data_IF_218212348245
#
_entry.id   IF_218212348245
#
_cell.length_a   1.000
_cell.length_b   1.000
_cell.length_c   1.000
_cell.angle_alpha   90.00
_cell.angle_beta   90.00
_cell.angle_gamma   90.00
#
_symmetry.space_group_name_H-M   'P 1'
#
loop_
_entity.id
_entity.type
_entity.pdbx_description
1 polymer ?
#
# COMPACT_ATOMS: atom_id res chain seq x y z
N UNK A 1 -4.49 -17.30 7.20
CA UNK A 1 -3.52 -16.12 6.98
C UNK A 1 -1.89 -16.58 7.49
N UNK A 2 -0.91 -16.50 6.14
CA UNK A 2 0.90 -16.68 6.97
C UNK A 2 0.72 -15.95 7.90
N UNK A 3 1.74 -16.21 8.87
CA UNK A 3 2.74 -15.58 10.12
C UNK A 3 3.22 -13.87 9.33
N UNK A 4 3.59 -13.79 8.14
CA UNK A 4 4.75 -13.53 7.37
C UNK A 4 3.68 -11.78 7.04
N UNK A 5 2.45 -12.63 6.46
CA UNK A 5 1.27 -11.58 6.10
C UNK A 5 0.73 -10.54 6.70
N UNK A 6 0.75 -11.38 7.57
CA UNK A 6 0.69 -10.25 9.43
C UNK A 6 1.00 -9.45 9.55
N UNK A 7 2.47 -9.97 9.74
CA UNK A 7 3.71 -9.04 10.49
C UNK A 7 3.76 -8.06 9.22
N UNK A 8 3.63 -8.52 8.31
CA UNK A 8 4.11 -6.89 7.14
C UNK A 8 2.47 -6.22 6.99
N UNK A 9 1.21 -5.87 7.10
CA UNK A 9 0.21 -5.87 7.04
C UNK A 9 0.63 -4.73 8.34
N UNK A 10 1.07 -5.69 9.54
CA UNK A 10 0.78 -4.63 10.49
C UNK A 10 1.80 -3.66 10.82
N UNK A 11 3.21 -3.57 9.97
CA UNK A 11 4.26 -2.56 10.01
C UNK A 11 3.65 -1.95 9.18
N UNK A 12 2.73 -2.18 7.79
CA UNK A 12 2.43 -1.69 6.65
C UNK A 12 0.90 -0.21 7.11
N UNK A 13 0.27 -1.00 8.28
CA UNK A 13 -0.63 -0.04 8.84
C UNK A 13 -0.13 1.07 9.67
N UNK A 14 1.14 0.57 10.61
CA UNK A 14 1.47 1.79 11.50
C UNK A 14 2.48 2.84 10.75
N UNK A 15 2.58 2.40 9.83
CA UNK A 15 3.98 3.41 9.39
C UNK A 15 5.64 2.64 9.37
N UNK A 16 5.46 1.69 9.96
CA UNK A 16 6.92 1.00 10.76
C UNK A 16 7.79 0.53 9.87
N UNK A 17 7.91 0.51 8.41
CA UNK A 17 8.50 0.01 7.12
C UNK A 17 9.45 1.04 6.83
N UNK A 18 10.50 0.52 6.56
CA UNK A 18 11.59 1.19 6.44
C UNK A 18 11.30 2.24 4.73
N UNK A 19 11.21 2.96 4.59
CA UNK A 19 11.18 4.62 3.55
C UNK A 19 12.07 5.21 3.64
N UNK A 20 12.94 5.71 1.93
CA UNK A 20 13.32 6.41 2.29
C UNK A 20 12.82 7.98 2.83
N UNK A 21 11.71 8.17 3.06
CA UNK A 21 11.08 9.62 4.04
C UNK A 21 11.66 9.21 5.31
N UNK A 22 11.34 7.49 5.70
CA UNK A 22 11.95 7.41 7.26
C UNK A 22 13.55 7.55 7.18
N UNK A 23 13.99 7.04 6.58
CA UNK A 23 15.61 7.35 6.56
C UNK A 23 16.06 8.51 6.67
N UNK A 24 15.42 9.61 5.68
CA UNK A 24 16.17 10.96 5.78
C UNK A 24 15.44 11.63 7.23
N UNK A 25 14.68 11.22 7.87
CA UNK A 25 14.79 11.68 9.31
C UNK A 25 16.28 11.81 10.51
N UNK A 26 16.65 10.04 9.99
CA UNK A 26 17.69 9.78 10.63
C UNK A 26 19.02 10.35 9.77
N UNK A 27 19.38 10.37 8.40
CA UNK A 27 20.12 10.86 7.81
C UNK A 27 19.64 12.07 7.06
N UNK A 28 20.65 13.01 7.64
CA UNK A 28 20.87 14.18 6.67
C UNK A 28 21.62 14.35 5.47
N UNK A 29 20.67 15.24 4.18
CA UNK A 29 21.58 14.64 3.01
C UNK A 29 21.36 13.37 2.42
N UNK A 30 20.38 12.84 2.55
CA UNK A 30 19.95 11.54 2.08
C UNK A 30 18.45 12.32 1.04
N UNK A 31 18.69 11.61 -0.22
CA UNK A 31 17.48 11.72 -1.18
C UNK A 31 16.14 10.73 -0.51
N UNK A 32 15.01 11.77 -0.17
CA UNK A 32 13.85 11.09 0.03
C UNK A 32 13.16 10.34 -1.23
N UNK A 33 13.72 10.38 -2.27
CA UNK A 33 12.77 10.46 -3.32
C UNK A 33 12.52 8.53 -4.22
N UNK A 34 11.32 8.22 -4.37
CA UNK A 34 11.53 6.90 -4.39
C UNK A 34 12.29 6.79 -5.60
N UNK A 35 12.92 5.22 -5.27
CA UNK A 35 13.77 5.11 -6.17
C UNK A 35 13.29 4.06 -7.56
N UNK A 36 11.95 3.72 -7.06
CA UNK A 36 11.18 2.89 -8.36
C UNK A 36 10.66 3.89 -9.29
N UNK A 37 10.44 4.91 -9.03
CA UNK A 37 9.26 5.60 -9.92
C UNK A 37 10.03 7.10 -10.32
N UNK A 38 11.20 7.51 -9.26
CA UNK A 38 11.90 8.79 -8.94
C UNK A 38 10.85 9.95 -9.11
N UNK A 39 9.86 10.09 -8.09
CA UNK A 39 8.89 10.90 -8.95
C UNK A 39 8.56 11.57 -7.44
N UNK A 40 8.16 10.97 -6.48
CA UNK A 40 7.90 11.85 -5.55
C UNK A 40 8.11 10.83 -4.17
N UNK A 41 8.23 11.46 -2.96
CA UNK A 41 9.07 10.95 -1.68
C UNK A 41 8.30 9.52 -1.66
N UNK A 42 9.30 9.06 -1.11
CA UNK A 42 9.30 7.53 -0.90
C UNK A 42 8.33 7.11 0.93
N UNK A 43 7.22 7.81 0.94
CA UNK A 43 6.28 6.97 1.74
C UNK A 43 5.80 6.02 1.66
N UNK A 44 5.25 5.46 2.57
CA UNK A 44 4.80 3.88 2.61
C UNK A 44 3.55 3.94 1.37
N UNK A 45 2.78 5.03 1.30
CA UNK A 45 1.43 5.26 0.54
C UNK A 45 1.62 5.12 -0.52
N UNK A 46 2.98 5.91 -0.97
CA UNK A 46 3.73 6.36 -2.35
C UNK A 46 4.13 4.63 -2.89
N UNK A 47 4.73 4.29 -1.96
CA UNK A 47 5.15 2.87 -2.53
C UNK A 47 4.32 1.50 -2.70
N UNK A 48 3.06 1.72 -2.24
CA UNK A 48 2.59 0.82 -1.99
C UNK A 48 0.96 0.87 -3.10
N UNK A 49 0.79 2.20 -3.10
CA UNK A 49 -0.09 2.38 -4.53
C UNK A 49 -0.27 3.75 -4.95
N UNK A 50 0.71 4.81 -4.94
CA UNK A 50 0.59 5.95 -6.00
C UNK A 50 1.65 5.69 -6.97
N UNK A 51 2.97 4.42 -6.64
CA UNK A 51 3.94 4.30 -6.65
C UNK A 51 3.60 3.60 -8.58
N UNK A 52 3.77 4.26 -10.16
CA UNK A 52 3.60 3.72 -11.27
C UNK A 52 3.68 2.07 -11.28
N UNK A 53 5.04 1.67 -10.82
CA UNK A 53 5.35 0.04 -10.54
C UNK A 53 4.26 -0.51 -9.50
N UNK A 54 4.24 -0.08 -8.60
CA UNK A 54 2.88 -0.77 -7.62
C UNK A 54 1.54 -1.37 -8.38
N UNK A 55 1.55 0.68 -8.68
CA UNK A 55 0.04 0.95 -9.61
C UNK A 55 -0.04 -0.82 -10.87
N UNK A 56 0.64 -0.42 -11.26
CA UNK A 56 0.64 -1.53 -12.71
C UNK A 56 0.16 -2.74 -11.78
N UNK A 57 1.02 -3.62 -10.62
CA UNK A 57 0.99 -4.64 -10.42
C UNK A 57 -0.24 -5.12 -9.21
N UNK A 58 -0.51 -4.01 -8.71
CA UNK A 58 -2.08 -3.75 -8.43
C UNK A 58 -3.17 -3.98 -9.09
N UNK A 59 -2.96 -3.52 -10.47
CA UNK A 59 -4.25 -3.40 -11.18
C UNK A 59 -4.30 -5.04 -12.32
N UNK A 60 -2.64 -5.80 -12.19
CA UNK A 60 -2.65 -6.74 -12.63
C UNK A 60 -3.35 -8.07 -11.72
N UNK A 61 -3.06 -7.72 -10.41
CA UNK A 61 -3.95 -8.36 -9.25
C UNK A 61 -5.57 -8.32 -8.85
N UNK A 62 -6.10 -7.27 -10.72
CA UNK A 62 -7.50 -6.67 -10.13
C UNK A 62 -8.16 -6.35 -8.99
N UNK A 63 -7.43 -5.50 -8.84
CA UNK A 63 -7.22 -4.69 -7.80
C UNK A 63 -8.74 -3.48 -8.03
N UNK A 64 -9.89 -2.98 -7.48
CA UNK A 64 -10.70 -2.23 -7.83
C UNK A 64 -9.96 -1.22 -8.11
N UNK A 65 -10.26 -0.17 -8.96
CA UNK A 65 -10.12 1.02 -9.69
C UNK A 65 -10.25 1.78 -8.48
N UNK A 66 -11.39 1.88 -7.92
CA UNK A 66 -12.19 2.72 -6.64
C UNK A 66 -11.37 2.99 -6.26
N UNK A 67 -10.32 1.86 -5.52
CA UNK A 67 -9.25 1.83 -4.56
C UNK A 67 -8.09 2.54 -5.30
N UNK A 68 -7.75 2.03 -6.00
CA UNK A 68 -6.43 2.82 -7.11
C UNK A 68 -6.82 4.68 -7.00
N UNK A 69 -7.96 4.91 -7.16
CA UNK A 69 -8.11 6.62 -7.49
C UNK A 69 -8.68 7.05 -6.51
N UNK A 70 -9.11 6.46 -5.17
CA UNK A 70 -9.13 6.92 -4.08
C UNK A 70 -8.50 7.64 -3.57
N UNK A 71 -8.49 8.94 -3.00
CA UNK A 71 -7.09 9.51 -1.52
C UNK A 71 -7.24 9.02 -0.88
N UNK A 72 -6.68 8.86 -0.09
CA UNK A 72 -5.67 8.49 1.68
C UNK A 72 -4.73 9.11 2.23
N UNK A 73 -4.99 9.28 3.33
CA UNK A 73 -3.87 10.05 3.46
C UNK A 73 -2.87 9.63 4.66
N UNK A 74 -3.22 8.20 4.60
CA UNK A 74 -2.33 7.22 5.31
C UNK A 74 -2.75 5.64 4.37
N UNK A 75 -1.59 4.55 5.00
CA UNK A 75 -1.92 3.21 4.35
C UNK A 75 -2.98 2.84 5.24
N UNK A 76 -2.99 2.80 6.52
CA UNK A 76 -3.90 1.95 7.39
C UNK A 76 -5.41 2.26 6.72
N UNK A 77 -5.33 3.51 6.22
CA UNK A 77 -7.03 3.66 5.77
C UNK A 77 -7.29 2.99 4.52
N UNK A 78 -6.38 3.05 3.37
CA UNK A 78 -6.03 2.36 2.40
C UNK A 78 -6.13 0.70 2.49
N UNK A 79 -5.43 0.23 3.59
CA UNK A 79 -5.45 -1.01 3.36
C UNK A 79 -7.15 -2.07 4.29
N UNK A 80 -7.39 -0.58 4.92
CA UNK A 80 -8.86 -1.27 5.92
C UNK A 80 -9.80 -1.09 4.84
N UNK A 81 -9.70 -0.63 3.70
CA UNK A 81 -10.56 -0.24 2.53
C UNK A 81 -10.37 -1.36 1.57
N UNK A 82 -9.04 -1.86 1.20
CA UNK A 82 -8.44 -2.98 0.85
C UNK A 82 -9.36 -4.55 0.96
N UNK A 83 -8.72 -4.64 2.69
CA UNK A 83 -9.42 -5.68 3.39
C UNK A 83 -11.36 -5.83 3.33
N UNK A 84 -11.93 -4.42 3.46
CA UNK A 84 -12.99 -4.75 3.36
C UNK A 84 -13.72 -5.40 2.04
N UNK A 85 -13.14 -4.68 0.97
CA UNK A 85 -13.39 -5.03 -0.15
C UNK A 85 -12.74 -6.62 -1.16
N UNK A 86 -11.80 -7.26 0.12
CA UNK A 86 -11.80 -8.23 0.01
C UNK A 86 -12.68 -9.50 0.42
N UNK A 87 -13.21 -9.07 1.77
CA UNK A 87 -13.72 -9.76 2.34
C UNK A 87 -15.21 -9.65 1.73
N UNK A 88 -16.11 -8.13 1.28
CA UNK A 88 -16.83 -8.29 0.14
C UNK A 88 -17.04 -9.10 -1.04
N UNK A 89 -16.11 -9.15 -1.52
CA UNK A 89 -15.85 -10.18 -2.91
C UNK A 89 -16.25 -11.37 -2.60
N UNK A 90 -15.04 -12.14 -1.11
CA UNK A 90 -15.64 -13.61 -0.49
C UNK A 90 -16.81 -13.66 0.09
N UNK A 91 -17.44 -12.69 0.48
CA UNK A 91 -18.83 -13.02 0.80
C UNK A 91 -20.24 -12.99 -0.55
N UNK A 92 -19.67 -11.89 -1.51
CA UNK A 92 -20.48 -12.47 -2.54
C UNK A 92 -20.36 -13.87 -3.83
N UNK A 93 -18.99 -14.28 -3.18
CA UNK A 93 -18.68 -15.66 -3.75
C UNK A 93 -19.57 -16.35 -3.23
N UNK A 94 -19.74 -16.79 -1.80
CA UNK A 94 -20.55 -17.29 -1.21
C UNK A 94 -21.94 -16.77 -1.21
N UNK A 95 -22.67 -15.95 -1.31
CA UNK A 95 -24.08 -15.87 -1.63
C UNK A 95 -24.14 -16.50 -3.12
N UNK A 96 -23.51 -16.40 -3.87
CA UNK A 96 -23.32 -17.11 -4.95
C UNK A 96 -23.65 -18.91 -5.49
N UNK A 97 -23.12 -19.30 -4.47
CA UNK A 97 -23.39 -20.68 -4.38
C UNK A 97 -24.59 -21.33 -3.79
#
# INVERSE_FOLDING_TARGET
>A
MLPKIKVFSWRLGYDLLPTYDSITRIRQNFSNTCPRCNNNEETIIQVMKYCPVSREILTLGDLNNKLLEGNYDCCIDWLENVLCMLDAKAADFFTLL
#
